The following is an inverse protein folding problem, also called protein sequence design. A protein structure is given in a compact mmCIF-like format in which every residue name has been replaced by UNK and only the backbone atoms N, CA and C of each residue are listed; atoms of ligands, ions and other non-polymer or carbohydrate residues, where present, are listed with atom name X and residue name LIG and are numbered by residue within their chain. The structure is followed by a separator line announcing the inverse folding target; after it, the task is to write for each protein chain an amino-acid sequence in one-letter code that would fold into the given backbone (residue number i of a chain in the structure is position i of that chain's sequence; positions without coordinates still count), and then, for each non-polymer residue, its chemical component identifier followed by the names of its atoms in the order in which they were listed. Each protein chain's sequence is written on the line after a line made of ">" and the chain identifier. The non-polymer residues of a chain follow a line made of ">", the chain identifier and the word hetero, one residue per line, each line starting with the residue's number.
data_IF_860313195614
#
_entry.id   IF_860313195614
#
_cell.length_a   1.000
_cell.length_b   1.000
_cell.length_c   1.000
_cell.angle_alpha   90.00
_cell.angle_beta   90.00
_cell.angle_gamma   90.00
#
_symmetry.space_group_name_H-M   'P 1'
#
loop_
_entity.id
_entity.type
_entity.pdbx_description
1 polymer ?
#
# COMPACT_ATOMS: atom_id res chain seq x y z
N UNK A 1 22.55 0.08 -1.42
CA UNK A 1 22.13 -0.01 -2.80
C UNK A 1 20.72 0.28 -3.28
N UNK A 2 20.06 -0.13 -1.87
CA UNK A 2 18.84 -0.20 -2.27
C UNK A 2 18.27 1.29 -2.49
N UNK A 3 18.62 2.72 -2.05
CA UNK A 3 18.58 4.21 -1.97
C UNK A 3 18.35 4.69 -3.51
N UNK A 4 18.96 4.26 -4.16
CA UNK A 4 18.97 4.72 -5.82
C UNK A 4 17.86 3.86 -6.47
N UNK A 5 18.15 2.47 -6.35
CA UNK A 5 16.68 1.56 -6.80
C UNK A 5 15.25 2.29 -6.34
N UNK A 6 15.11 3.03 -4.99
CA UNK A 6 13.86 3.47 -4.40
C UNK A 6 13.43 4.71 -4.66
N UNK A 7 14.22 5.69 -5.30
CA UNK A 7 14.41 6.78 -5.88
C UNK A 7 13.78 6.48 -7.10
N UNK A 8 14.94 5.63 -7.99
CA UNK A 8 14.11 5.25 -9.64
C UNK A 8 12.93 5.12 -9.58
N UNK A 9 12.32 3.92 -8.93
CA UNK A 9 11.17 3.88 -8.54
C UNK A 9 9.83 5.04 -8.32
N UNK A 10 10.67 5.81 -7.59
CA UNK A 10 9.70 6.78 -7.10
C UNK A 10 9.51 7.98 -8.18
N UNK A 11 10.13 7.87 -8.66
CA UNK A 11 10.18 8.80 -10.36
C UNK A 11 9.25 8.02 -11.21
N UNK A 12 9.17 6.93 -11.30
CA UNK A 12 8.80 6.21 -12.26
C UNK A 12 7.09 6.57 -11.80
N UNK A 13 7.04 6.34 -10.76
CA UNK A 13 5.43 6.13 -9.99
C UNK A 13 5.16 7.74 -10.27
N UNK A 14 5.79 8.72 -9.96
CA UNK A 14 5.58 9.58 -10.15
C UNK A 14 5.45 10.20 -11.71
N UNK A 15 5.66 9.82 -12.51
CA UNK A 15 5.69 9.95 -13.78
C UNK A 15 4.18 9.36 -14.16
N UNK A 16 3.86 8.18 -13.49
CA UNK A 16 2.90 7.32 -13.98
C UNK A 16 1.55 8.32 -13.31
N UNK A 17 1.74 9.23 -12.37
CA UNK A 17 0.78 9.69 -11.54
C UNK A 17 -0.12 10.92 -12.68
N UNK A 18 1.44 11.75 -13.10
CA UNK A 18 1.10 12.72 -14.25
C UNK A 18 0.35 12.32 -15.24
N UNK A 19 1.16 11.02 -15.51
CA UNK A 19 -0.06 10.22 -17.00
C UNK A 19 -1.55 9.97 -16.26
N UNK A 20 -1.54 9.89 -15.06
CA UNK A 20 -3.05 9.16 -14.90
C UNK A 20 -3.72 10.39 -14.24
N UNK A 21 -3.52 11.69 -14.05
CA UNK A 21 -4.06 12.47 -13.92
C UNK A 21 -4.66 13.32 -15.29
N UNK A 22 -4.01 13.15 -16.08
CA UNK A 22 -4.70 13.16 -17.31
C UNK A 22 -5.74 12.59 -18.25
N UNK A 23 -5.46 11.05 -17.79
CA UNK A 23 -6.58 9.90 -18.02
C UNK A 23 -7.47 9.70 -17.44
N UNK A 24 -7.64 9.93 -16.23
CA UNK A 24 -7.88 8.91 -14.90
C UNK A 24 -9.60 10.14 -15.00
N UNK A 25 -11.02 9.37 -15.46
CA UNK A 25 -11.89 10.12 -15.36
C UNK A 25 -12.09 9.89 -13.39
N UNK A 26 -13.26 11.32 -12.79
CA UNK A 26 -13.37 11.63 -11.73
C UNK A 26 -14.23 10.26 -11.06
N UNK A 27 -13.98 10.08 -9.98
CA UNK A 27 -14.08 8.58 -9.25
C UNK A 27 -13.33 7.30 -9.91
N UNK A 28 -12.37 7.34 -10.68
CA UNK A 28 -11.23 6.17 -10.91
C UNK A 28 -10.63 5.60 -9.82
N UNK A 29 -9.78 4.47 -9.87
CA UNK A 29 -8.70 4.12 -9.33
C UNK A 29 -7.68 4.11 -9.91
N UNK A 30 -6.32 4.58 -9.05
CA UNK A 30 -5.25 3.79 -9.40
C UNK A 30 -4.40 3.05 -8.59
N UNK A 31 -3.31 1.70 -9.12
CA UNK A 31 -2.93 0.88 -8.68
C UNK A 31 -1.71 1.08 -9.16
N UNK A 32 -0.16 1.20 -8.17
CA UNK A 32 0.75 1.65 -8.63
C UNK A 32 2.00 -0.09 -7.82
N UNK A 33 3.15 -0.08 -7.86
CA UNK A 33 3.93 -1.06 -7.19
C UNK A 33 4.93 0.17 -6.82
N UNK A 34 4.97 -0.04 -5.24
CA UNK A 34 6.04 0.71 -4.60
C UNK A 34 7.15 0.24 -3.82
N UNK A 35 8.11 0.55 -3.54
CA UNK A 35 9.21 -0.39 -2.61
C UNK A 35 8.53 0.44 -0.79
N UNK A 36 8.92 -0.20 0.10
CA UNK A 36 8.80 0.24 1.36
C UNK A 36 9.80 0.69 2.34
N UNK A 37 10.61 1.17 1.23
CA UNK A 37 11.22 2.32 1.62
C UNK A 37 11.49 3.64 2.69
N UNK A 38 12.54 4.41 2.95
CA UNK A 38 11.99 5.33 3.79
C UNK A 38 11.17 6.88 3.56
N UNK A 39 11.13 6.99 1.87
CA UNK A 39 10.50 8.16 1.58
C UNK A 39 9.04 7.64 0.57
N UNK A 40 8.82 6.11 1.08
CA UNK A 40 7.03 6.29 0.67
C UNK A 40 6.03 7.06 1.25
N UNK A 41 6.50 7.38 2.44
CA UNK A 41 5.36 8.58 3.21
C UNK A 41 5.16 9.66 1.96
N UNK A 42 6.19 9.96 1.40
CA UNK A 42 5.86 11.06 0.53
C UNK A 42 5.30 11.13 -0.88
N UNK A 43 5.28 9.64 -1.26
CA UNK A 43 4.60 8.91 -2.51
C UNK A 43 3.26 8.94 -1.92
N UNK A 44 2.85 8.55 -0.90
CA UNK A 44 1.51 8.75 -0.66
C UNK A 44 0.73 9.60 0.16
N UNK A 45 1.49 10.37 0.58
CA UNK A 45 1.10 11.69 0.81
C UNK A 45 1.07 13.08 -0.50
N UNK A 46 1.54 12.43 -1.58
CA UNK A 46 1.72 13.29 -2.97
C UNK A 46 -0.26 12.64 -3.45
N UNK A 47 -0.46 11.37 -3.10
CA UNK A 47 -1.35 10.67 -4.02
C UNK A 47 -2.80 11.08 -3.46
N UNK A 48 -2.77 11.04 -2.27
CA UNK A 48 -3.46 11.54 -0.97
C UNK A 48 -3.98 12.69 -1.60
N UNK A 49 -3.76 13.77 -1.74
CA UNK A 49 -4.07 15.24 -2.80
C UNK A 49 -4.74 14.80 -3.96
N UNK A 50 -5.06 13.60 -4.68
CA UNK A 50 -5.56 13.77 -5.62
C UNK A 50 -7.18 12.47 -5.49
N UNK A 51 -6.55 11.30 -4.66
CA UNK A 51 -7.30 10.44 -4.37
C UNK A 51 -8.10 10.47 -2.82
N UNK A 52 -9.60 9.60 -2.95
CA UNK A 52 -10.18 10.34 -1.44
C UNK A 52 -9.86 8.94 -0.30
N UNK A 53 -9.14 8.11 -1.24
CA UNK A 53 -8.45 6.73 -0.11
C UNK A 53 -6.94 6.39 -0.50
N UNK A 54 -6.44 6.66 -0.36
CA UNK A 54 -4.75 5.62 -0.26
C UNK A 54 -4.36 4.55 0.71
N UNK A 55 -4.19 3.35 0.09
CA UNK A 55 -3.88 2.82 0.99
C UNK A 55 -2.65 1.36 0.64
N UNK A 56 -1.89 1.50 1.37
CA UNK A 56 -0.97 0.39 1.19
C UNK A 56 -0.93 -1.28 1.60
N UNK A 57 -0.93 -1.65 0.24
CA UNK A 57 -1.05 -3.25 0.13
C UNK A 57 -0.01 -4.11 -0.04
N UNK A 58 0.26 -5.21 0.71
CA UNK A 58 0.95 -6.08 0.50
C UNK A 58 0.19 -7.43 0.26
N UNK A 59 0.03 -7.82 -1.18
CA UNK A 59 -0.75 -9.04 -1.05
C UNK A 59 0.00 -10.55 -0.39
N UNK A 60 -0.81 -11.77 -0.05
CA UNK A 60 0.29 -12.64 0.22
C UNK A 60 1.33 -13.41 -1.12
N UNK A 61 0.36 -13.09 -2.55
CA UNK A 61 1.01 -13.37 -3.60
C UNK A 61 2.60 -12.73 -3.45
N UNK A 62 3.02 -12.03 -2.40
CA UNK A 62 4.13 -11.03 -2.71
C UNK A 62 5.52 -12.08 -1.91
N UNK A 63 6.13 -11.96 -2.05
CA UNK A 63 7.03 -12.69 -0.97
C UNK A 63 7.09 -11.50 0.57
N UNK A 64 7.23 -11.98 1.38
CA UNK A 64 7.43 -11.37 2.98
C UNK A 64 8.67 -10.58 2.63
N UNK A 65 9.83 -11.30 2.81
CA UNK A 65 11.10 -10.66 2.50
C UNK A 65 11.53 -9.10 1.53
N UNK A 66 10.52 -9.55 0.07
CA UNK A 66 10.07 -8.20 -0.54
C UNK A 66 10.44 -7.17 0.26
N UNK A 67 10.87 -6.14 -0.45
CA UNK A 67 10.46 -4.43 0.03
C UNK A 67 9.67 -4.08 -1.00
N UNK A 68 8.65 -4.81 -1.78
CA UNK A 68 7.92 -4.18 -2.49
C UNK A 68 6.58 -4.24 -1.84
N UNK A 69 5.66 -3.33 -2.49
CA UNK A 69 4.31 -3.11 -1.49
C UNK A 69 3.55 -2.48 -2.96
N UNK A 70 2.19 -2.47 -2.44
CA UNK A 70 1.17 -1.87 -3.50
C UNK A 70 0.41 -0.63 -3.02
N UNK A 71 0.67 0.69 -3.44
CA UNK A 71 -0.30 1.73 -3.36
C UNK A 71 -1.54 1.70 -4.17
N UNK A 72 -2.81 1.70 -3.53
CA UNK A 72 -4.04 1.34 -3.80
C UNK A 72 -4.88 2.68 -3.41
N UNK A 73 -5.01 3.46 -4.76
CA UNK A 73 -5.46 4.95 -4.63
C UNK A 73 -6.77 4.49 -5.36
N UNK A 74 -7.89 4.97 -4.58
CA UNK A 74 -9.59 4.74 -4.87
C UNK A 74 -10.30 6.29 -5.05
N UNK A 75 -11.02 6.36 -6.28
CA UNK A 75 -12.01 7.97 -5.98
C UNK A 75 -11.06 8.87 -6.58
N UNK A 76 -10.43 8.92 -7.35
CA UNK A 76 -10.13 10.25 -7.96
C UNK A 76 -10.98 11.42 -8.16
N UNK A 77 -10.15 12.37 -7.24
CA UNK A 77 -10.56 13.51 -7.01
C UNK A 77 -9.71 14.95 -6.84
N UNK A 78 -9.07 15.23 -8.17
CA UNK A 78 -7.87 16.22 -8.14
C UNK A 78 -8.45 17.46 -7.51
N UNK A 79 -8.26 18.64 -6.86
CA UNK A 79 -8.33 19.70 -6.48
C UNK A 79 -8.68 20.49 -8.05
N UNK A 80 -9.97 21.43 -7.40
CA UNK A 80 -10.55 22.06 -8.41
C UNK A 80 -9.87 23.08 -9.63
N UNK A 81 -8.61 23.62 -8.89
CA UNK A 81 -8.02 24.52 -9.63
C UNK A 81 -6.43 23.43 -10.33
N UNK A 82 -6.62 22.35 -10.41
CA UNK A 82 -5.59 21.43 -10.81
C UNK A 82 -5.77 21.34 -12.62
N UNK A 83 -4.93 21.86 -12.78
CA UNK A 83 -5.11 21.53 -14.29
C UNK A 83 -3.84 20.11 -14.81
N UNK A 84 -4.16 19.19 -15.21
CA UNK A 84 -3.32 17.89 -15.76
C UNK A 84 -2.18 18.71 -16.80
N UNK A 85 -1.28 18.35 -16.63
CA UNK A 85 -0.22 18.39 -17.75
C UNK A 85 1.00 17.89 -17.81
N UNK A 86 0.92 17.12 -18.83
CA UNK A 86 2.66 16.39 -18.89
C UNK A 86 4.04 17.05 -18.57
N UNK A 87 3.80 18.38 -18.65
CA UNK A 87 4.94 19.39 -18.67
C UNK A 87 4.71 20.24 -17.14
N UNK A 88 3.68 19.67 -16.31
CA UNK A 88 4.02 19.69 -15.54
C UNK A 88 4.90 19.00 -13.92
N UNK A 89 6.09 19.78 -13.00
CA UNK A 89 6.90 19.40 -12.38
C UNK A 89 5.83 19.04 -11.16
N UNK A 90 5.41 17.89 -11.18
CA UNK A 90 4.94 17.10 -9.86
C UNK A 90 6.51 16.31 -9.07
N UNK A 91 6.79 17.22 -7.75
CA UNK A 91 8.19 16.43 -7.49
C UNK A 91 7.83 16.54 -6.33
N UNK A 92 8.50 14.94 -5.37
CA UNK A 92 8.47 14.49 -4.29
C UNK A 92 8.73 16.21 -3.07
N UNK A 93 9.43 16.83 -3.59
CA UNK A 93 9.93 18.36 -2.57
C UNK A 93 9.10 18.89 -2.47
N UNK A 94 7.77 19.13 -3.50
CA UNK A 94 5.96 19.41 -3.02
C UNK A 94 5.42 18.91 -1.65
N UNK A 95 6.27 17.92 -1.07
CA UNK A 95 5.14 17.34 0.03
C UNK A 95 6.00 17.67 1.28
N UNK A 96 5.97 18.73 2.07
CA UNK A 96 6.95 19.43 3.26
C UNK A 96 7.09 18.33 4.20
N UNK A 97 8.05 18.39 4.94
CA UNK A 97 8.27 17.56 6.03
C UNK A 97 7.39 17.67 6.95
N UNK A 98 6.85 18.70 7.43
CA UNK A 98 5.54 18.95 8.41
C UNK A 98 4.65 18.31 8.21
N UNK A 99 4.21 18.07 6.63
CA UNK A 99 3.44 17.06 6.02
C UNK A 99 3.53 15.39 5.88
N UNK A 100 4.40 15.01 6.83
CA UNK A 100 4.87 13.69 7.05
C UNK A 100 4.69 12.93 8.54
N UNK A 101 4.64 14.19 9.26
CA UNK A 101 4.79 13.49 10.76
C UNK A 101 3.73 13.24 11.43
N UNK A 102 3.58 12.23 12.13
CA UNK A 102 2.35 11.04 12.47
C UNK A 102 1.78 10.67 11.45
N UNK A 103 1.92 10.91 10.11
CA UNK A 103 1.18 10.81 8.39
C UNK A 103 0.72 9.31 9.18
N UNK A 104 -0.54 8.48 9.26
CA UNK A 104 -0.95 7.00 9.47
C UNK A 104 -0.94 6.80 8.01
N UNK A 105 0.11 5.83 7.77
CA UNK A 105 0.06 4.64 6.49
C UNK A 105 -1.08 3.53 7.10
N UNK A 106 -2.05 3.56 6.19
CA UNK A 106 -3.11 2.78 6.12
C UNK A 106 -2.81 1.62 5.41
N UNK A 107 -2.41 0.52 5.99
CA UNK A 107 -1.92 -0.80 5.30
C UNK A 107 -2.82 -1.80 5.29
N UNK A 108 -2.73 -2.78 4.41
CA UNK A 108 -4.24 -3.75 4.36
C UNK A 108 -3.63 -4.58 3.84
N UNK A 109 -3.60 -6.02 4.16
CA UNK A 109 -3.62 -7.29 3.52
C UNK A 109 -4.50 -7.88 2.69
N UNK A 110 -4.32 -8.15 1.59
CA UNK A 110 -5.28 -9.07 0.54
C UNK A 110 -4.78 -10.64 0.01
N UNK A 111 -5.77 -11.12 0.18
CA UNK A 111 -5.48 -12.51 -0.42
C UNK A 111 -6.41 -13.51 0.42
N UNK A 112 -6.90 -14.73 -0.27
CA UNK A 112 -7.17 -15.19 0.49
C UNK A 112 -6.84 -16.25 2.33
N UNK A 113 -7.28 -16.64 3.35
CA UNK A 113 -6.04 -17.17 4.08
C UNK A 113 -5.22 -18.31 3.89
N UNK A 114 -5.81 -19.10 2.51
CA UNK A 114 -5.11 -20.10 2.21
C UNK A 114 -3.62 -20.17 1.81
N UNK A 115 -3.37 -19.76 0.04
CA UNK A 115 -2.34 -19.56 -0.21
C UNK A 115 -0.82 -17.93 0.02
N UNK A 116 0.32 -18.49 -0.05
CA UNK A 116 1.12 -17.94 0.10
C UNK A 116 1.99 -18.03 -0.61
N UNK A 117 3.22 -16.81 -0.52
CA UNK A 117 4.18 -16.88 -1.93
C UNK A 117 5.52 -17.63 -1.12
N UNK A 118 5.31 -17.93 0.31
CA UNK A 118 6.77 -17.99 1.14
C UNK A 118 6.91 -19.23 1.61
N UNK A 119 5.65 -19.96 0.73
CA UNK A 119 5.87 -21.92 0.98
C UNK A 119 5.89 -22.31 0.04
N UNK A 120 6.55 -23.72 0.22
CA UNK A 120 6.26 -24.36 -1.08
C UNK A 120 4.62 -25.65 -0.92
N UNK A 121 4.24 -25.93 -1.69
CA UNK A 121 3.16 -26.60 -2.11
C UNK A 121 3.48 -27.63 -2.50
N UNK A 122 2.61 -28.87 -1.76
CA UNK A 122 2.73 -30.25 -2.44
C UNK A 122 1.62 -30.12 -4.00
N UNK A 123 2.27 -30.49 -5.27
CA UNK A 123 1.34 -30.86 -6.16
C UNK A 123 0.17 -31.67 -6.08
N UNK A 124 0.04 -32.43 -5.22
CA UNK A 124 -1.06 -33.13 -5.26
C UNK A 124 -2.44 -32.49 -4.98
N UNK A 125 -3.20 -31.66 -5.30
CA UNK A 125 -3.64 -31.04 -4.44
C UNK A 125 -5.27 -31.60 -4.31
N UNK A 126 -5.43 -31.82 -2.88
CA UNK A 126 -6.36 -32.49 -2.28
C UNK A 126 -7.04 -31.69 -1.00
N UNK A 127 -6.66 -30.85 -0.93
CA UNK A 127 -6.92 -29.33 0.39
C UNK A 127 -5.93 -28.21 0.15
N UNK A 128 -6.59 -27.16 0.53
CA UNK A 128 -5.96 -26.40 0.66
C UNK A 128 -5.41 -25.98 2.41
N UNK A 129 -4.05 -25.24 2.74
CA UNK A 129 -3.42 -25.70 3.19
C UNK A 129 -4.36 -25.24 4.88
N UNK A 130 -4.28 -25.81 6.04
CA UNK A 130 -5.34 -24.98 7.02
C UNK A 130 -4.79 -23.58 7.18
N UNK A 131 -5.46 -23.03 8.05
CA UNK A 131 -4.92 -21.68 8.12
C UNK A 131 -4.18 -22.27 9.70
N UNK A 132 -3.39 -21.61 9.64
CA UNK A 132 -2.56 -21.06 11.17
C UNK A 132 -3.27 -20.36 12.18
N UNK A 133 -3.92 -20.42 13.02
CA UNK A 133 -5.08 -20.16 14.25
C UNK A 133 -3.86 -19.64 15.08
N UNK A 134 -3.02 -18.39 14.98
CA UNK A 134 -2.50 -17.80 15.98
C UNK A 134 -3.18 -17.53 17.18
N UNK A 135 -2.99 -18.04 18.07
CA UNK A 135 -3.01 -18.17 19.79
C UNK A 135 -3.88 -17.03 19.95
N UNK A 136 -4.94 -16.57 20.28
CA UNK A 136 -5.25 -15.72 21.05
C UNK A 136 -4.88 -16.36 22.45
N UNK A 137 -3.95 -15.22 23.14
CA UNK A 137 -3.43 -15.39 24.38
C UNK A 137 -4.45 -15.17 25.02
N UNK A 138 -4.50 -16.24 26.40
CA UNK A 138 -5.35 -16.41 27.58
C UNK A 138 -5.39 -14.85 28.75
N UNK A 139 -6.66 -14.27 28.85
CA UNK A 139 -7.21 -13.82 29.49
C UNK A 139 -7.52 -14.47 30.53
N UNK A 140 -7.12 -14.84 31.45
CA UNK A 140 -7.64 -15.46 32.76
C UNK A 140 -8.82 -14.81 33.89
N UNK A 141 -9.71 -15.70 33.39
CA UNK A 141 -10.69 -15.05 34.65
C UNK A 141 -10.87 -16.62 35.09
N UNK A 142 -10.08 -16.41 36.54
CA UNK A 142 -10.56 -16.95 37.40
C UNK A 142 -12.15 -17.01 38.17
N UNK A 143 -11.79 -18.75 38.30
CA UNK A 143 -13.97 -18.81 38.90
C UNK A 143 -13.74 -18.58 40.29
N UNK A 144 -14.72 -18.52 41.12
CA UNK A 144 -16.23 -19.71 40.66
C UNK A 144 -17.36 -18.71 41.78
N UNK A 145 -18.54 -19.48 41.48
CA UNK A 145 -19.67 -19.32 42.45
C UNK A 145 -19.54 -19.64 43.89
N UNK A 146 -19.80 -19.77 44.87
CA UNK A 146 -21.22 -19.53 45.17
C UNK A 146 -22.04 -20.33 46.06
N UNK A 147 -21.67 -20.17 47.31
CA UNK A 147 -22.44 -20.66 48.62
C UNK A 147 -22.84 -19.89 49.62
#
# INVERSE_FOLDING_TARGET
>A
MHDVDEYVQHELVLSAVKITTCVLRKGGSFVAKVFRGKNVVKVIRLLDRFFKSVIMSKPKACRNSSMEGFVVCQGYDPPKDYVPSMATNLRFDDVKAIDLIDYPIKFQHCGPHTWDSDQSYPLNKSKPPAAEEKGRAAAGAAGAGGA
#
